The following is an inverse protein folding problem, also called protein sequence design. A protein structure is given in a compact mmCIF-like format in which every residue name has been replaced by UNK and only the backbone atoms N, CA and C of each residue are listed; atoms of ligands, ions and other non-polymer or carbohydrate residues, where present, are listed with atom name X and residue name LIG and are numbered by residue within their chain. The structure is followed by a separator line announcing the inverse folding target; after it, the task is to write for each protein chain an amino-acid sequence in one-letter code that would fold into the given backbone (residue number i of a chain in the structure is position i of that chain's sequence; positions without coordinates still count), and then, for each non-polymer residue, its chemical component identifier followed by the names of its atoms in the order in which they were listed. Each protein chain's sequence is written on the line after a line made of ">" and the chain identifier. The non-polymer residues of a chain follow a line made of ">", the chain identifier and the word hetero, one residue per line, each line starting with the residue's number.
data_IF_253784035291
#
_entry.id   IF_253784035291
#
_cell.length_a   1.000
_cell.length_b   1.000
_cell.length_c   1.000
_cell.angle_alpha   90.00
_cell.angle_beta   90.00
_cell.angle_gamma   90.00
#
_symmetry.space_group_name_H-M   'P 1'
#
loop_
_entity.id
_entity.type
_entity.pdbx_description
1 polymer ?
#
# COMPACT_ATOMS: atom_id res chain seq x y z
N UNK A 1 14.00 -10.26 1.43
CA UNK A 1 12.89 -11.72 1.34
C UNK A 1 11.54 -11.37 1.56
N UNK A 2 10.93 -10.02 1.87
CA UNK A 2 9.87 -9.71 1.71
C UNK A 2 9.09 -9.00 0.29
N UNK A 3 10.16 -8.16 -0.03
CA UNK A 3 9.68 -7.34 -1.34
C UNK A 3 9.51 -7.81 -2.43
N UNK A 4 10.55 -9.23 -2.21
CA UNK A 4 9.98 -10.15 -3.89
C UNK A 4 8.57 -10.62 -3.42
N UNK A 5 8.31 -11.75 -2.70
CA UNK A 5 6.76 -11.72 -2.63
C UNK A 5 5.77 -10.98 -2.37
N UNK A 6 6.08 -9.56 -2.19
CA UNK A 6 5.01 -8.20 -2.15
C UNK A 6 4.92 -8.38 -3.79
N UNK A 7 5.87 -8.41 -4.69
CA UNK A 7 5.30 -8.55 -6.08
C UNK A 7 4.77 -9.35 -7.00
N UNK A 8 5.03 -10.65 -6.34
CA UNK A 8 4.84 -11.96 -6.52
C UNK A 8 2.70 -12.24 -6.36
N UNK A 9 2.48 -11.14 -5.17
CA UNK A 9 0.90 -11.37 -5.01
C UNK A 9 0.14 -10.20 -5.77
N UNK A 10 0.40 -9.11 -6.08
CA UNK A 10 0.04 -8.34 -7.17
C UNK A 10 0.13 -8.60 -8.16
N UNK A 11 1.35 -9.56 -8.60
CA UNK A 11 1.70 -9.87 -10.24
C UNK A 11 0.75 -10.87 -10.21
N UNK A 12 0.74 -11.72 -9.81
CA UNK A 12 -0.10 -13.63 -9.77
C UNK A 12 -1.81 -13.21 -9.51
N UNK A 13 -2.49 -11.74 -9.29
CA UNK A 13 -3.94 -11.57 -9.17
C UNK A 13 -4.58 -11.46 -10.37
N UNK A 14 -3.65 -11.48 -11.18
CA UNK A 14 -4.36 -11.29 -12.93
C UNK A 14 -5.17 -10.35 -13.15
N UNK A 15 -4.13 -9.32 -12.00
CA UNK A 15 -5.30 -7.90 -12.61
C UNK A 15 -6.46 -7.74 -11.34
N UNK A 16 -7.03 -8.86 -10.11
CA UNK A 16 -8.05 -8.46 -9.62
C UNK A 16 -7.63 -8.03 -8.58
N UNK A 17 -6.41 -7.84 -7.86
CA UNK A 17 -5.53 -6.97 -7.02
C UNK A 17 -5.17 -5.38 -7.55
N UNK A 18 -5.75 -4.40 -7.26
CA UNK A 18 -5.51 -3.13 -7.85
C UNK A 18 -4.31 -2.44 -6.49
N UNK A 19 -4.74 -2.85 -5.25
CA UNK A 19 -3.91 -2.42 -4.70
C UNK A 19 -3.31 -3.36 -3.68
N UNK A 20 -2.08 -3.19 -3.18
CA UNK A 20 -1.46 -4.23 -1.93
C UNK A 20 -0.47 -3.41 -1.09
N UNK A 21 -0.83 -3.82 0.13
CA UNK A 21 -0.20 -2.75 1.47
C UNK A 21 0.77 -4.01 2.10
N UNK A 22 1.91 -4.05 1.92
CA UNK A 22 3.42 -4.67 2.68
C UNK A 22 3.52 -3.93 4.32
N UNK A 23 3.37 -4.67 5.07
CA UNK A 23 3.35 -3.91 6.67
C UNK A 23 5.14 -5.18 7.10
N UNK A 24 5.99 -4.16 6.85
CA UNK A 24 7.73 -4.47 7.25
C UNK A 24 7.92 -4.07 8.76
N UNK A 25 8.15 -5.47 9.66
CA UNK A 25 8.33 -5.03 11.20
C UNK A 25 10.25 -5.25 11.14
N UNK A 26 10.98 -4.89 11.66
CA UNK A 26 12.34 -4.82 12.05
C UNK A 26 12.27 -4.45 13.41
N UNK A 27 12.29 -5.73 14.31
CA UNK A 27 11.60 -5.83 15.91
C UNK A 27 13.44 -4.89 16.73
N UNK A 28 14.69 -5.31 15.53
CA UNK A 28 15.55 -5.03 16.68
C UNK A 28 15.47 -3.43 16.42
N UNK A 29 15.10 -2.52 15.77
CA UNK A 29 15.40 -1.23 15.24
C UNK A 29 13.59 -0.68 15.83
N UNK A 30 12.98 -1.04 16.04
CA UNK A 30 12.09 -0.31 16.47
C UNK A 30 11.32 -0.06 15.26
N UNK A 31 11.25 -0.54 14.38
CA UNK A 31 10.99 0.33 12.91
C UNK A 31 9.57 -0.47 12.21
N UNK A 32 9.21 0.29 11.77
CA UNK A 32 7.71 -0.48 10.80
C UNK A 32 7.99 0.20 9.48
N UNK A 33 7.98 -0.31 8.22
CA UNK A 33 8.13 0.31 6.99
C UNK A 33 6.92 -0.24 6.45
N UNK A 34 5.62 0.66 6.23
CA UNK A 34 4.44 0.38 4.89
C UNK A 34 4.63 0.54 4.03
N UNK A 35 4.75 -0.28 3.34
CA UNK A 35 4.57 0.02 0.95
C UNK A 35 3.28 -0.52 0.58
N UNK A 36 2.91 1.04 -0.43
CA UNK A 36 1.49 0.48 -1.31
C UNK A 36 2.43 0.17 -2.45
N UNK A 37 1.97 -0.78 -2.91
CA UNK A 37 1.97 -1.06 -4.35
C UNK A 37 0.90 -1.43 -5.32
N UNK A 38 0.63 -1.21 -6.69
CA UNK A 38 -0.57 -0.85 -7.27
C UNK A 38 0.07 -1.29 -8.70
N UNK A 39 -0.93 -1.53 -9.37
CA UNK A 39 -0.97 -1.95 -11.00
C UNK A 39 -1.16 -0.84 -11.27
N UNK A 40 -0.13 -0.83 -12.64
CA UNK A 40 -0.51 0.09 -13.23
C UNK A 40 -1.68 0.29 -14.51
N UNK A 41 -2.61 1.27 -14.16
CA UNK A 41 -3.72 1.17 -15.23
C UNK A 41 -3.11 1.31 -16.98
N UNK A 42 -3.43 0.42 -17.88
CA UNK A 42 -3.30 0.02 -18.99
C UNK A 42 -4.50 1.27 -19.50
N UNK A 43 -3.71 2.19 -20.16
CA UNK A 43 -4.60 3.51 -20.69
C UNK A 43 -5.25 3.11 -21.40
N UNK A 44 -6.89 3.43 -21.44
CA UNK A 44 -7.99 2.96 -22.41
C UNK A 44 -7.88 3.53 -23.35
N UNK A 45 -7.32 3.05 -24.85
CA UNK A 45 -7.17 4.00 -26.03
C UNK A 45 -5.74 3.50 -26.98
N UNK A 46 -4.76 2.77 -25.66
CA UNK A 46 -3.74 2.02 -26.51
C UNK A 46 -4.21 0.53 -27.14
N UNK A 47 -4.13 0.11 -28.28
CA UNK A 47 -3.89 -0.93 -28.82
C UNK A 47 -3.25 -2.26 -28.08
N UNK A 48 -3.78 -2.65 -27.59
CA UNK A 48 -3.02 -3.72 -26.49
C UNK A 48 -2.72 -4.88 -27.40
N UNK A 49 -1.39 -4.54 -27.48
CA UNK A 49 -1.08 -6.31 -27.90
C UNK A 49 -0.76 -7.08 -27.11
N UNK A 50 -0.61 -8.69 -27.05
CA UNK A 50 -0.54 -9.19 -25.83
C UNK A 50 0.83 -9.13 -24.93
N UNK A 51 1.69 -8.11 -25.79
CA UNK A 51 2.78 -7.61 -24.85
C UNK A 51 2.67 -6.76 -23.62
N UNK A 52 1.29 -5.82 -23.64
CA UNK A 52 0.85 -4.61 -23.18
C UNK A 52 0.45 -5.29 -21.62
N UNK A 53 0.19 -6.59 -21.51
CA UNK A 53 -1.19 -6.57 -20.20
C UNK A 53 0.09 -6.87 -19.04
N UNK A 54 1.13 -7.02 -19.12
CA UNK A 54 2.35 -7.60 -17.93
C UNK A 54 3.22 -6.21 -17.32
N UNK A 55 2.21 -4.92 -17.00
CA UNK A 55 3.49 -3.94 -16.64
C UNK A 55 3.52 -4.63 -14.97
N UNK A 56 4.69 -5.03 -14.32
CA UNK A 56 4.89 -5.28 -12.96
C UNK A 56 4.33 -4.13 -12.49
N UNK A 57 3.95 -4.74 -11.04
CA UNK A 57 3.66 -3.73 -9.53
C UNK A 57 4.12 -2.83 -9.37
N UNK A 58 3.89 -1.57 -9.19
CA UNK A 58 4.81 -0.52 -8.97
C UNK A 58 4.67 0.27 -7.62
N UNK A 59 5.52 0.14 -6.49
CA UNK A 59 5.69 0.76 -5.24
C UNK A 59 5.14 2.18 -5.44
N UNK A 60 3.89 2.79 -5.23
CA UNK A 60 4.00 4.20 -5.02
C UNK A 60 3.91 5.12 -4.03
N UNK A 61 3.87 4.12 -2.72
CA UNK A 61 3.92 5.01 -1.50
C UNK A 61 4.78 4.44 -0.57
N UNK A 62 5.46 4.80 0.48
CA UNK A 62 6.37 4.24 1.20
C UNK A 62 6.40 5.06 2.40
N UNK A 63 5.80 4.45 3.61
CA UNK A 63 5.75 5.13 5.29
C UNK A 63 7.00 4.29 5.88
N UNK A 64 7.62 5.06 6.26
CA UNK A 64 8.79 4.32 7.50
C UNK A 64 8.30 5.19 9.23
N UNK A 65 8.20 4.44 9.70
CA UNK A 65 8.39 4.73 11.37
C UNK A 65 9.18 4.32 12.31
N UNK A 66 9.82 4.73 12.84
CA UNK A 66 11.59 4.57 13.15
C UNK A 66 10.80 5.65 14.94
N UNK A 67 10.95 4.61 16.13
CA UNK A 67 11.12 5.22 17.33
C UNK A 67 10.09 6.65 17.36
N UNK A 68 8.88 6.22 16.89
CA UNK A 68 7.72 7.16 16.73
C UNK A 68 7.49 8.39 15.74
N UNK A 69 8.95 8.37 14.84
CA UNK A 69 9.13 9.42 13.74
C UNK A 69 8.82 8.63 12.82
N UNK A 70 7.41 9.11 11.74
CA UNK A 70 6.79 8.77 10.91
C UNK A 70 7.37 9.87 9.79
N UNK A 71 7.51 9.09 9.09
CA UNK A 71 8.10 9.67 7.39
C UNK A 71 7.04 9.23 6.22
N UNK A 72 6.94 9.73 5.36
CA UNK A 72 6.13 9.35 3.93
C UNK A 72 4.60 9.49 4.03
N UNK A 73 4.47 9.89 4.95
CA UNK A 73 2.87 9.95 5.77
C UNK A 73 1.98 11.62 4.94
N UNK A 74 0.68 11.48 5.01
CA UNK A 74 -0.11 10.33 4.60
C UNK A 74 -0.27 9.16 4.01
N UNK A 75 -0.36 8.17 4.18
CA UNK A 75 -0.94 6.70 3.37
C UNK A 75 -2.42 7.15 3.40
N UNK A 76 -2.43 6.49 1.76
CA UNK A 76 -3.58 7.43 1.21
C UNK A 76 -3.95 6.16 0.56
N UNK A 77 -5.09 5.09 0.97
CA UNK A 77 -5.28 4.00 -0.21
C UNK A 77 -6.95 4.62 -0.64
N UNK A 78 -6.47 4.75 -2.10
CA UNK A 78 -7.69 5.16 -3.12
C UNK A 78 -9.22 4.29 -2.78
N UNK A 79 -10.22 4.99 -2.57
CA UNK A 79 -11.28 4.25 -2.59
C UNK A 79 -11.65 3.06 -3.94
N UNK A 80 -11.59 3.75 -4.78
CA UNK A 80 -11.54 2.98 -6.31
C UNK A 80 -10.93 1.94 -6.45
N UNK A 81 -9.57 1.68 -5.95
CA UNK A 81 -8.51 1.25 -5.83
C UNK A 81 -8.43 -0.74 -4.85
N UNK A 82 -9.53 -0.24 -3.47
CA UNK A 82 -9.75 -1.20 -2.39
C UNK A 82 -11.09 -1.78 -2.97
N UNK A 83 -12.17 -1.01 -3.52
CA UNK A 83 -13.53 -1.21 -3.45
C UNK A 83 -13.97 -1.62 -4.79
N UNK A 84 -12.90 -1.65 -5.77
CA UNK A 84 -13.37 -1.54 -7.11
C UNK A 84 -14.35 -0.86 -7.48
N UNK A 85 -15.18 -0.03 -7.12
CA UNK A 85 -15.93 0.19 -7.81
C UNK A 85 -15.43 2.54 -7.57
N UNK A 86 -16.55 2.96 -8.12
CA UNK A 86 -16.47 4.44 -8.37
C UNK A 86 -16.92 4.84 -6.57
N UNK A 87 -16.84 5.94 -5.94
CA UNK A 87 -17.12 6.43 -4.46
C UNK A 87 -17.94 6.95 -4.52
N UNK A 88 -19.26 6.84 -3.77
CA UNK A 88 -20.21 7.59 -3.71
C UNK A 88 -20.30 8.46 -2.79
N UNK A 89 -19.98 9.82 -3.34
CA UNK A 89 -20.07 11.18 -2.65
C UNK A 89 -21.23 11.79 -1.87
N UNK A 90 -21.28 12.38 -0.43
CA UNK A 90 -20.15 12.76 0.02
C UNK A 90 -19.32 11.98 1.06
N UNK A 91 -20.12 10.44 1.35
CA UNK A 91 -19.56 10.05 2.49
C UNK A 91 -18.67 8.77 1.68
N UNK A 92 -18.31 8.73 0.81
CA UNK A 92 -17.41 7.63 0.41
C UNK A 92 -15.94 7.96 0.16
N UNK A 93 -15.05 8.08 0.35
CA UNK A 93 -13.86 8.89 0.45
C UNK A 93 -12.73 7.81 0.15
N UNK A 94 -11.27 8.54 -0.04
CA UNK A 94 -10.25 7.52 -0.13
C UNK A 94 -9.74 7.04 1.54
N UNK A 95 -8.93 5.84 2.10
CA UNK A 95 -9.27 5.82 3.43
C UNK A 95 -7.67 6.16 3.36
N UNK A 96 -7.49 7.33 4.80
CA UNK A 96 -6.21 8.60 4.61
C UNK A 96 -5.77 7.88 6.32
N UNK A 97 -4.80 7.62 6.94
CA UNK A 97 -3.98 7.35 7.79
C UNK A 97 -3.02 8.40 7.83
N UNK A 98 -3.19 9.16 8.54
CA UNK A 98 -2.40 10.60 9.27
C UNK A 98 -1.31 9.50 9.69
N UNK A 99 -0.36 10.86 10.07
CA UNK A 99 1.32 10.52 10.36
C UNK A 99 0.84 10.22 12.15
N UNK A 100 -0.11 10.94 12.84
CA UNK A 100 -0.42 10.77 14.14
C UNK A 100 -1.18 8.94 14.36
N UNK A 101 -2.23 8.72 13.20
CA UNK A 101 -2.59 7.43 13.12
C UNK A 101 -1.66 6.62 13.51
N UNK A 102 -0.52 6.38 12.24
CA UNK A 102 0.00 6.15 12.21
C UNK A 102 1.49 5.39 13.73
N UNK A 103 1.68 6.66 13.50
CA UNK A 103 2.10 6.96 15.49
C UNK A 103 1.41 6.10 16.53
N UNK A 104 0.05 6.15 16.49
CA UNK A 104 -1.07 5.25 17.81
C UNK A 104 -0.17 4.07 16.89
N UNK A 105 0.03 3.61 16.00
CA UNK A 105 0.05 2.11 15.40
C UNK A 105 1.76 1.68 16.02
N UNK A 106 2.01 2.29 15.67
CA UNK A 106 3.25 2.12 16.16
C UNK A 106 3.53 1.91 17.87
N UNK A 107 2.84 2.60 18.52
CA UNK A 107 3.02 2.37 20.31
C UNK A 107 1.51 1.48 20.31
N UNK A 108 1.22 0.84 19.71
CA UNK A 108 0.48 -0.25 19.80
C UNK A 108 1.05 -1.56 19.72
N UNK A 109 2.21 -1.57 18.28
CA UNK A 109 3.02 -2.74 17.90
C UNK A 109 4.00 -2.96 18.59
N UNK A 110 4.78 -2.04 19.87
CA UNK A 110 5.84 -2.00 20.51
C UNK A 110 5.02 -1.50 22.44
N UNK A 111 4.32 -1.89 22.36
CA UNK A 111 3.70 -1.66 23.99
C UNK A 111 3.25 -3.74 23.87
N UNK A 112 3.37 -4.38 23.35
CA UNK A 112 3.25 -5.85 24.00
C UNK A 112 4.86 -6.28 24.44
N UNK A 113 5.02 -5.93 25.81
CA UNK A 113 6.27 -6.70 26.68
C UNK A 113 6.90 -5.86 27.86
N UNK A 114 5.54 -6.09 28.78
CA UNK A 114 5.55 -6.17 30.25
C UNK A 114 4.76 -7.03 30.67
#
# INVERSE_FOLDING_TARGET
>A
MLRGDAGWWVGSSEGEVRVAVVIILCLDERRIVVETWEMPRVEEGRRVTRACSRRPPVKTQEVSIVEGDVRGAPLVLGFEKVFDRPAVPPEERDIVFSAQDLGKWADKVWRRGE
#
